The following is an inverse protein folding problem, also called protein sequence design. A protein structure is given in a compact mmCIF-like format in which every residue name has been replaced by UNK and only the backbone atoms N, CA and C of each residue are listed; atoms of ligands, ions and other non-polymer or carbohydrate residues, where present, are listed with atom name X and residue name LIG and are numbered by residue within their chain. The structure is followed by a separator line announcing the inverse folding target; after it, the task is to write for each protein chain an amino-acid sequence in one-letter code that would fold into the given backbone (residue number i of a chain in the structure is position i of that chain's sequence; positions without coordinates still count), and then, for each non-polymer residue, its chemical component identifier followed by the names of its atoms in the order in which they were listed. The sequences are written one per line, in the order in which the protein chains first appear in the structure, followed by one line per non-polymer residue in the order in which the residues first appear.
data_IF_772741851480
#
_entry.id   IF_772741851480
#
_cell.length_a   1.000
_cell.length_b   1.000
_cell.length_c   1.000
_cell.angle_alpha   90.00
_cell.angle_beta   90.00
_cell.angle_gamma   90.00
#
_symmetry.space_group_name_H-M   'P 1'
#
loop_
_entity.id
_entity.type
_entity.pdbx_description
1 polymer ?
#
# COMPACT_ATOMS: atom_id res chain seq x y z
N UNK A 1 8.22 -22.50 -70.85
CA UNK A 1 6.81 -22.36 -70.21
C UNK A 1 7.78 -22.71 -68.62
N UNK A 2 7.16 -21.69 -68.17
CA UNK A 2 8.06 -21.69 -66.63
C UNK A 2 7.34 -22.41 -65.37
N UNK A 3 7.75 -23.14 -64.60
CA UNK A 3 7.39 -23.98 -63.48
C UNK A 3 6.96 -23.12 -62.40
N UNK A 4 5.64 -23.39 -62.03
CA UNK A 4 5.24 -22.60 -60.49
C UNK A 4 5.38 -23.40 -59.68
N UNK A 5 6.22 -22.72 -58.91
CA UNK A 5 6.64 -22.99 -57.06
C UNK A 5 5.62 -22.63 -56.52
N UNK A 6 5.24 -24.19 -55.60
CA UNK A 6 4.20 -23.77 -54.41
C UNK A 6 4.57 -23.47 -53.31
N UNK A 7 4.78 -22.18 -52.39
CA UNK A 7 4.69 -21.95 -51.33
C UNK A 7 3.81 -22.44 -50.85
N UNK A 8 4.22 -23.57 -49.61
CA UNK A 8 3.75 -23.87 -48.76
C UNK A 8 4.20 -23.23 -47.24
N UNK A 9 2.88 -22.65 -46.39
CA UNK A 9 3.46 -22.03 -45.63
C UNK A 9 3.05 -22.88 -44.53
N UNK A 10 4.11 -23.17 -43.57
CA UNK A 10 4.23 -23.50 -42.28
C UNK A 10 3.54 -23.09 -41.39
N UNK A 11 2.32 -22.89 -40.35
CA UNK A 11 2.23 -22.19 -39.48
C UNK A 11 2.56 -22.85 -38.15
N UNK A 12 3.59 -22.65 -37.77
CA UNK A 12 4.23 -22.98 -36.54
C UNK A 12 3.13 -22.34 -35.42
N UNK A 13 2.59 -23.43 -34.78
CA UNK A 13 1.73 -23.08 -33.64
C UNK A 13 2.71 -23.18 -32.29
N UNK A 14 3.77 -22.24 -31.60
CA UNK A 14 4.22 -22.10 -30.86
C UNK A 14 3.35 -21.86 -29.66
N UNK A 15 3.14 -23.41 -28.78
CA UNK A 15 2.41 -23.67 -27.59
C UNK A 15 3.28 -23.42 -26.56
N UNK A 16 3.34 -21.49 -25.93
CA UNK A 16 3.64 -20.62 -24.83
C UNK A 16 3.80 -21.52 -23.81
N UNK A 17 4.35 -22.24 -23.14
CA UNK A 17 4.64 -23.12 -22.18
C UNK A 17 4.59 -22.47 -21.05
N UNK A 18 3.44 -21.73 -20.04
CA UNK A 18 3.44 -21.15 -19.27
C UNK A 18 4.79 -21.29 -17.99
N UNK A 19 5.44 -21.02 -17.53
CA UNK A 19 6.41 -21.28 -16.11
C UNK A 19 5.28 -21.27 -15.45
N UNK A 20 5.85 -22.38 -14.42
CA UNK A 20 5.27 -23.02 -13.29
C UNK A 20 5.39 -21.44 -12.24
N UNK A 21 3.89 -21.19 -11.82
CA UNK A 21 4.15 -20.02 -10.54
C UNK A 21 4.59 -20.44 -9.61
N UNK A 22 5.62 -19.72 -9.03
CA UNK A 22 6.58 -19.56 -7.95
C UNK A 22 5.42 -19.85 -6.53
N UNK A 23 5.55 -20.50 -5.32
CA UNK A 23 4.81 -20.77 -4.07
C UNK A 23 4.74 -19.61 -3.45
N UNK A 24 5.56 -18.25 -3.99
CA UNK A 24 4.86 -17.16 -3.66
C UNK A 24 4.45 -16.36 -4.26
N UNK A 25 3.53 -16.90 -5.23
CA UNK A 25 2.46 -16.48 -6.16
C UNK A 25 1.30 -16.89 -6.08
N UNK A 26 0.98 -17.78 -5.04
CA UNK A 26 -0.19 -19.03 -5.09
C UNK A 26 -1.47 -18.03 -4.47
N UNK A 27 -1.32 -16.68 -3.91
CA UNK A 27 -2.83 -16.04 -3.44
C UNK A 27 -2.97 -15.29 -4.53
N UNK A 28 -2.97 -14.79 -5.58
CA UNK A 28 -3.57 -13.55 -6.30
C UNK A 28 -3.04 -12.09 -5.40
N UNK A 29 -2.56 -12.23 -4.99
CA UNK A 29 -2.76 -10.52 -4.28
C UNK A 29 -1.04 -10.31 -4.23
N UNK A 30 -0.73 -8.62 -4.56
CA UNK A 30 0.71 -8.16 -4.60
C UNK A 30 1.49 -8.76 -3.56
N UNK A 31 2.59 -8.78 -3.93
CA UNK A 31 3.89 -8.95 -2.81
C UNK A 31 4.07 -7.30 -2.21
N UNK A 32 3.72 -7.08 -1.19
CA UNK A 32 3.72 -5.67 -0.81
C UNK A 32 4.66 -5.67 0.60
N UNK A 33 4.98 -6.89 1.20
CA UNK A 33 5.80 -6.93 2.19
C UNK A 33 7.00 -6.25 2.29
N UNK A 34 7.28 -5.41 3.15
CA UNK A 34 8.79 -4.68 3.58
C UNK A 34 8.05 -3.21 4.11
N UNK A 35 9.09 -2.01 4.15
CA UNK A 35 8.78 -0.95 4.41
C UNK A 35 8.59 -0.01 3.56
N UNK A 36 7.39 1.01 3.63
CA UNK A 36 6.88 1.91 2.95
C UNK A 36 6.93 3.51 3.47
N UNK A 37 7.54 4.14 2.82
CA UNK A 37 7.66 5.45 3.07
C UNK A 37 7.48 6.56 2.08
N UNK A 38 6.73 7.70 3.24
CA UNK A 38 6.61 9.08 1.97
C UNK A 38 6.28 10.07 3.06
N UNK A 39 5.81 11.70 2.13
CA UNK A 39 5.94 12.93 3.31
C UNK A 39 4.35 13.32 2.44
N UNK A 40 3.32 13.68 3.44
CA UNK A 40 2.24 13.95 2.81
C UNK A 40 2.04 15.58 3.78
N UNK A 41 0.60 16.14 3.38
CA UNK A 41 0.12 17.39 4.53
C UNK A 41 -1.30 16.24 5.16
N UNK A 42 -1.44 16.64 6.32
CA UNK A 42 -2.57 16.54 7.21
C UNK A 42 -3.60 17.57 7.15
N UNK A 43 -4.78 17.22 7.02
CA UNK A 43 -6.03 17.77 7.02
C UNK A 43 -6.68 17.80 8.25
N UNK A 44 -7.36 18.97 8.83
CA UNK A 44 -8.01 18.77 10.34
C UNK A 44 -9.50 19.27 10.25
N UNK A 45 -10.37 18.31 10.26
CA UNK A 45 -11.72 19.05 10.25
C UNK A 45 -11.77 19.92 11.36
N UNK A 46 -12.80 21.23 11.08
CA UNK A 46 -13.03 22.21 11.89
C UNK A 46 -13.26 22.38 13.24
N UNK A 47 -13.82 21.00 13.85
CA UNK A 47 -14.45 20.55 14.77
C UNK A 47 -12.74 20.30 15.63
N UNK A 48 -11.89 20.02 14.99
CA UNK A 48 -10.18 19.44 15.68
C UNK A 48 -9.86 20.92 16.41
N UNK A 49 -9.18 20.47 17.79
CA UNK A 49 -8.64 21.65 17.99
C UNK A 49 -6.96 22.64 17.08
N UNK A 50 -6.64 21.30 16.51
CA UNK A 50 -5.39 21.58 15.65
C UNK A 50 -5.58 22.38 13.98
N UNK A 51 -7.16 22.49 13.94
CA UNK A 51 -7.26 22.72 12.93
C UNK A 51 -7.07 24.23 12.06
N UNK A 52 -6.34 25.26 13.39
CA UNK A 52 -6.22 26.33 13.34
C UNK A 52 -4.71 25.98 12.36
N UNK A 53 -4.03 24.92 12.90
CA UNK A 53 -2.27 24.61 12.69
C UNK A 53 -2.31 24.62 10.86
N UNK A 54 -3.79 24.17 10.24
CA UNK A 54 -3.28 24.33 8.39
C UNK A 54 -2.77 22.73 8.54
N UNK A 55 -2.42 22.91 6.83
CA UNK A 55 -1.64 21.65 6.74
C UNK A 55 -0.40 21.36 7.16
N UNK A 56 -0.18 20.25 8.00
CA UNK A 56 1.06 19.95 8.51
C UNK A 56 1.77 18.87 8.00
N UNK A 57 2.63 19.33 7.65
CA UNK A 57 3.93 18.45 7.06
C UNK A 57 4.78 17.35 7.89
N UNK A 58 4.03 16.31 7.02
CA UNK A 58 4.31 14.73 8.03
C UNK A 58 5.21 13.81 7.23
N UNK A 59 6.31 12.85 7.78
CA UNK A 59 6.41 11.51 6.97
C UNK A 59 5.96 10.15 8.12
N UNK A 60 5.65 9.22 7.01
CA UNK A 60 5.66 8.02 7.63
C UNK A 60 6.01 6.85 7.05
N UNK A 61 6.73 5.78 7.98
CA UNK A 61 7.21 4.45 7.53
C UNK A 61 5.85 3.54 7.63
N UNK A 62 5.18 3.02 6.71
CA UNK A 62 4.41 1.57 6.93
C UNK A 62 5.08 0.71 6.53
N UNK A 63 5.82 -0.06 8.02
CA UNK A 63 5.86 -1.41 7.97
C UNK A 63 4.78 -2.74 7.52
N UNK A 64 4.99 -3.62 6.36
CA UNK A 64 3.87 -4.33 6.19
C UNK A 64 4.72 -5.81 6.31
N UNK A 65 4.41 -6.14 7.94
CA UNK A 65 5.52 -7.55 8.07
C UNK A 65 4.76 -9.35 7.38
N UNK A 66 3.29 -8.83 7.33
CA UNK A 66 3.04 -10.82 7.22
C UNK A 66 2.24 -9.94 6.27
N UNK A 67 2.02 -11.22 5.10
CA UNK A 67 0.67 -11.79 4.29
C UNK A 67 0.81 -13.01 4.41
N UNK A 68 -0.69 -13.40 4.39
CA UNK A 68 -1.76 -14.46 4.48
C UNK A 68 -2.61 -14.74 4.66
N UNK A 69 -2.82 -15.07 3.14
CA UNK A 69 -3.89 -15.04 2.01
C UNK A 69 -3.95 -13.68 2.02
N UNK A 70 -5.29 -13.48 2.23
CA UNK A 70 -5.33 -12.01 1.95
C UNK A 70 -5.33 -10.72 2.78
N UNK A 71 -4.65 -11.39 4.31
CA UNK A 71 -4.95 -10.59 5.72
C UNK A 71 -3.23 -10.37 5.58
N UNK A 72 -3.17 -8.81 5.55
CA UNK A 72 -2.28 -8.07 6.12
C UNK A 72 -2.07 -7.78 7.54
N UNK A 73 -0.85 -7.75 8.29
CA UNK A 73 -0.31 -6.92 9.30
C UNK A 73 0.66 -5.71 8.71
N UNK A 74 0.39 -4.53 9.55
CA UNK A 74 1.60 -3.59 9.39
C UNK A 74 1.28 -2.32 10.63
N UNK A 75 2.94 -2.08 10.79
CA UNK A 75 2.93 -0.81 11.87
C UNK A 75 3.07 0.61 10.79
N UNK A 76 2.21 1.45 11.49
CA UNK A 76 2.15 2.77 11.29
C UNK A 76 3.07 3.52 11.77
N UNK A 77 4.14 4.44 11.28
CA UNK A 77 4.92 4.86 11.98
C UNK A 77 5.13 6.28 11.52
N UNK A 78 4.58 7.81 12.15
CA UNK A 78 4.57 8.80 11.41
C UNK A 78 5.35 9.77 12.57
N UNK A 79 5.84 10.98 12.00
CA UNK A 79 5.78 12.18 13.11
C UNK A 79 5.88 13.29 11.96
N UNK A 80 5.64 14.45 12.93
CA UNK A 80 6.12 15.86 11.67
C UNK A 80 7.16 16.09 11.94
N UNK A 81 7.75 16.46 10.24
CA UNK A 81 8.84 16.59 9.81
C UNK A 81 9.10 18.17 10.90
N UNK A 82 10.90 17.35 11.50
CA UNK A 82 11.24 18.01 12.62
C UNK A 82 11.33 17.77 14.18
N UNK A 83 10.19 16.97 14.16
CA UNK A 83 10.04 16.42 15.35
C UNK A 83 11.19 15.10 15.78
N UNK A 84 11.58 14.79 16.65
CA UNK A 84 12.44 13.72 16.69
C UNK A 84 12.00 12.27 17.37
N UNK A 85 10.55 12.21 17.78
CA UNK A 85 9.96 10.73 18.20
C UNK A 85 8.97 10.40 17.19
N UNK A 86 9.07 9.28 17.11
CA UNK A 86 8.08 8.82 16.08
C UNK A 86 6.69 8.54 17.22
N UNK A 87 5.49 8.47 16.52
CA UNK A 87 3.92 8.26 16.36
C UNK A 87 3.95 6.81 16.15
N UNK A 88 3.92 5.49 16.78
CA UNK A 88 3.94 4.11 16.30
C UNK A 88 2.55 3.55 16.88
N UNK A 89 1.91 2.96 15.62
CA UNK A 89 0.45 2.62 15.59
C UNK A 89 0.33 0.96 14.62
N UNK A 90 -0.08 0.21 15.53
CA UNK A 90 -0.38 -1.11 14.85
C UNK A 90 -1.54 -1.22 13.91
N UNK A 91 -1.33 -1.35 12.84
CA UNK A 91 -2.86 -2.05 11.32
C UNK A 91 -2.80 -3.42 11.30
N UNK A 92 -4.09 -3.44 11.27
CA UNK A 92 -4.60 -5.07 11.01
C UNK A 92 -5.71 -4.56 9.40
N UNK A 93 -5.12 -5.82 8.48
CA UNK A 93 -6.44 -5.10 7.61
C UNK A 93 -6.38 -6.60 6.14
N UNK A 94 -7.10 -6.46 5.07
CA UNK A 94 -7.43 -7.23 3.82
C UNK A 94 -7.26 -6.51 2.37
N UNK A 95 -6.21 -7.72 1.54
CA UNK A 95 -6.65 -6.95 0.85
C UNK A 95 -8.53 -7.26 -0.05
N UNK A 96 -9.02 -6.86 -0.86
CA UNK A 96 -9.90 -7.05 -1.55
C UNK A 96 -9.99 -8.23 -2.11
N UNK A 97 -11.02 -9.14 -2.34
CA UNK A 97 -10.85 -10.51 -3.43
C UNK A 97 -11.01 -10.30 -4.99
N UNK A 98 -12.10 -9.01 -4.72
CA UNK A 98 -12.39 -8.67 -6.53
C UNK A 98 -11.28 -7.89 -6.58
N UNK A 99 -10.24 -7.06 -6.03
CA UNK A 99 -9.26 -6.15 -6.79
C UNK A 99 -8.47 -6.28 -6.33
N UNK A 100 -7.59 -7.41 -6.09
CA UNK A 100 -6.21 -7.95 -5.35
C UNK A 100 -5.22 -6.75 -5.41
N UNK A 101 -5.33 -5.58 -5.93
CA UNK A 101 -4.23 -4.58 -5.52
C UNK A 101 -4.89 -3.66 -4.46
N UNK A 102 -6.22 -3.41 -4.42
CA UNK A 102 -6.77 -2.74 -3.43
C UNK A 102 -6.50 -3.46 -1.71
N UNK A 103 -6.46 -2.61 -0.63
CA UNK A 103 -6.58 -3.31 0.64
C UNK A 103 -7.27 -2.32 1.54
N UNK A 104 -7.20 -2.75 2.14
CA UNK A 104 -8.03 -1.82 3.73
C UNK A 104 -7.46 -2.37 4.93
N UNK A 105 -6.58 -1.28 5.73
CA UNK A 105 -6.19 -1.45 7.00
C UNK A 105 -6.84 -0.74 8.03
N UNK A 106 -7.22 -1.43 9.10
CA UNK A 106 -7.85 -0.41 10.20
C UNK A 106 -6.60 -0.55 11.63
N UNK A 107 -6.28 0.82 11.71
CA UNK A 107 -5.53 0.75 12.91
C UNK A 107 -5.98 1.17 14.29
N UNK A 108 -5.18 0.11 15.52
CA UNK A 108 -5.49 0.84 16.58
C UNK A 108 -4.23 1.48 17.12
N UNK A 109 -4.08 2.21 17.28
CA UNK A 109 -2.72 3.00 18.34
C UNK A 109 -3.59 3.71 19.13
N UNK A 110 -2.38 3.61 20.75
CA UNK A 110 -2.78 4.10 21.69
C UNK A 110 -2.20 6.15 21.41
N UNK A 111 -3.09 6.74 21.10
CA UNK A 111 -3.12 7.92 21.34
C UNK A 111 -3.14 9.18 22.60
N UNK A 112 -2.00 8.79 23.40
CA UNK A 112 -2.57 9.34 24.75
C UNK A 112 -3.59 8.59 25.82
N UNK A 113 -4.58 9.16 26.20
CA UNK A 113 -5.40 8.70 26.66
C UNK A 113 -6.69 7.71 25.73
N UNK A 114 -6.72 8.17 24.64
CA UNK A 114 -7.65 7.91 23.44
C UNK A 114 -7.12 6.69 22.52
N UNK A 115 -8.03 5.61 22.19
CA UNK A 115 -7.48 4.72 21.12
C UNK A 115 -8.06 5.78 20.03
N UNK A 116 -6.77 6.17 19.30
CA UNK A 116 -6.62 6.25 18.07
C UNK A 116 -7.39 5.34 17.33
N UNK A 117 -8.10 5.36 16.77
CA UNK A 117 -8.97 4.46 15.22
C UNK A 117 -8.82 4.79 14.15
N UNK A 118 -8.14 3.98 13.06
CA UNK A 118 -8.05 4.99 11.66
C UNK A 118 -8.57 4.04 10.63
N UNK A 119 -8.87 4.57 9.46
CA UNK A 119 -8.90 3.46 8.32
C UNK A 119 -7.84 3.86 7.41
N UNK A 120 -6.92 3.25 6.55
CA UNK A 120 -6.24 3.50 5.75
C UNK A 120 -7.18 2.52 4.56
N UNK A 121 -7.32 3.43 3.37
CA UNK A 121 -7.98 2.54 1.89
C UNK A 121 -6.56 2.55 1.44
N UNK A 122 -5.78 1.71 1.06
CA UNK A 122 -4.97 1.46 0.16
C UNK A 122 -4.52 1.32 -1.56
N UNK A 123 -3.68 1.54 -2.50
CA UNK A 123 -3.88 0.63 -3.40
C UNK A 123 -2.56 0.66 -3.59
N UNK A 124 -2.04 -0.73 -4.62
CA UNK A 124 -0.72 -0.80 -4.45
C UNK A 124 -0.78 -1.15 -6.56
N UNK A 125 0.21 -0.19 -6.86
CA UNK A 125 0.38 -0.24 -8.04
C UNK A 125 1.61 0.47 -8.63
N UNK A 126 2.14 0.02 -9.50
CA UNK A 126 3.69 0.37 -10.25
C UNK A 126 4.17 0.36 -9.27
N UNK A 127 5.25 -0.49 -8.44
CA UNK A 127 5.68 0.01 -7.22
C UNK A 127 5.49 0.82 -6.01
N UNK A 128 4.36 1.28 -5.54
CA UNK A 128 3.72 2.53 -4.91
C UNK A 128 2.72 2.06 -4.17
N UNK A 129 2.62 2.39 -3.40
CA UNK A 129 1.52 2.11 -2.22
C UNK A 129 0.98 3.75 -2.24
N UNK A 130 -0.55 3.77 -2.53
CA UNK A 130 -1.54 5.11 -2.59
C UNK A 130 -2.37 4.73 -1.26
N UNK A 131 -1.78 5.39 -0.49
CA UNK A 131 -3.20 5.12 0.93
C UNK A 131 -3.70 6.76 1.30
N UNK A 132 -5.19 6.48 1.34
CA UNK A 132 -5.81 7.46 2.47
C UNK A 132 -6.22 7.03 3.66
N UNK A 133 -6.31 8.06 4.36
CA UNK A 133 -6.14 8.12 5.56
C UNK A 133 -7.67 8.56 6.22
N UNK A 134 -8.39 8.19 7.12
CA UNK A 134 -9.82 8.71 7.85
C UNK A 134 -9.57 8.34 8.99
N UNK A 135 -9.13 9.08 10.08
CA UNK A 135 -8.85 9.13 11.62
C UNK A 135 -11.22 9.53 12.21
N UNK A 136 -12.29 8.28 12.21
CA UNK A 136 -13.65 8.65 12.94
C UNK A 136 -13.22 9.36 14.61
N UNK A 137 -13.82 10.14 14.19
CA UNK A 137 -13.48 10.89 15.62
C UNK A 137 -12.86 11.91 15.58
N UNK A 138 -11.54 12.22 15.57
CA UNK A 138 -10.55 12.67 15.77
C UNK A 138 -10.57 13.90 14.32
N UNK A 139 -11.30 13.40 13.38
CA UNK A 139 -11.71 14.29 12.74
C UNK A 139 -9.88 14.98 11.66
N UNK A 140 -9.14 13.73 11.35
CA UNK A 140 -7.87 13.59 10.71
C UNK A 140 -7.93 13.17 9.45
N UNK A 141 -7.60 13.53 8.23
CA UNK A 141 -7.44 12.89 7.29
C UNK A 141 -6.19 13.13 6.07
N UNK A 142 -5.60 12.31 5.70
CA UNK A 142 -4.57 12.51 4.70
C UNK A 142 -4.49 11.90 3.49
N UNK A 143 -4.21 12.06 2.50
CA UNK A 143 -3.35 11.47 0.94
C UNK A 143 -1.90 11.02 0.94
N UNK A 144 -1.58 9.50 1.18
CA UNK A 144 0.01 9.76 0.84
C UNK A 144 0.44 8.71 -0.10
N UNK A 145 1.28 9.08 -0.74
CA UNK A 145 1.88 8.40 -1.73
C UNK A 145 3.35 7.50 -1.36
N UNK A 146 3.33 6.16 -0.92
CA UNK A 146 4.69 5.53 -0.46
C UNK A 146 5.51 4.94 -1.30
N UNK A 147 6.65 4.62 -1.58
CA UNK A 147 7.68 3.92 -2.09
C UNK A 147 8.21 3.21 -0.80
N UNK A 148 8.56 2.13 -1.80
CA UNK A 148 9.70 1.12 -0.85
C UNK A 148 10.61 1.71 -0.44
N UNK A 149 10.81 1.81 0.88
CA UNK A 149 12.10 2.09 1.33
C UNK A 149 13.54 1.24 1.13
N UNK A 150 14.36 1.26 0.38
CA UNK A 150 15.25 0.77 0.15
C UNK A 150 16.21 -0.08 1.59
N UNK A 151 16.29 -1.22 1.61
CA UNK A 151 17.19 -1.43 2.61
C UNK A 151 18.58 -0.98 2.45
N UNK A 152 18.80 0.04 3.18
CA UNK A 152 20.45 0.25 3.33
C UNK A 152 21.36 -1.14 3.21
N UNK A 153 21.73 -0.52 2.36
CA UNK A 153 23.15 -1.73 2.05
C UNK A 153 24.08 -1.03 3.06
#
# INVERSE_FOLDING_TARGET
MIKTFFLGLAMTVTLAIAAPADANEGSGFPQIVGTWTGTYLVGFAKSNPNHAKGLLKTEMELEITKLDGNLITATNRWRRIGDTDWVVEEAMGTFSLDEPTRFVLAEAGISGDDVSAGIFHGVYLDDVIMVTYAGPGTGVAFAAQLVKKDAKQ
#
